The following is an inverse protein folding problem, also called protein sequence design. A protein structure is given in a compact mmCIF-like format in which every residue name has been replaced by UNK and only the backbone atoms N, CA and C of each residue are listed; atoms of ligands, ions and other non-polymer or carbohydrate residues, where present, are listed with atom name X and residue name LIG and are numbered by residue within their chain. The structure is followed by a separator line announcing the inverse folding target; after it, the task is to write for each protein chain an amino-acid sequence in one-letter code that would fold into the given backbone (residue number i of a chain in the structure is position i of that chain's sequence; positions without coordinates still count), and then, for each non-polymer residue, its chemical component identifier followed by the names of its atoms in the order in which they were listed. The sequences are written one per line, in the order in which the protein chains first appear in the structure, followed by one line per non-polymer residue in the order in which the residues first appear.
data_IF_404880911527
#
_entry.id   IF_404880911527
#
_cell.length_a   1.000
_cell.length_b   1.000
_cell.length_c   1.000
_cell.angle_alpha   90.00
_cell.angle_beta   90.00
_cell.angle_gamma   90.00
#
_symmetry.space_group_name_H-M   'P 1'
#
loop_
_entity.id
_entity.type
_entity.pdbx_description
1 polymer ?
#
# COMPACT_ATOMS: atom_id res chain seq x y z
N UNK A 1 8.34 -10.48 8.60
CA UNK A 1 10.34 -9.76 8.86
C UNK A 1 10.29 -8.73 9.89
N UNK A 2 10.89 -9.25 11.11
CA UNK A 2 11.64 -8.15 11.33
C UNK A 2 12.54 -7.24 11.03
N UNK A 3 12.82 -6.38 10.84
CA UNK A 3 13.49 -5.13 10.16
C UNK A 3 15.23 -5.14 10.45
N UNK A 4 14.82 -5.60 11.65
CA UNK A 4 16.26 -5.07 12.48
C UNK A 4 16.94 -6.68 12.80
N UNK A 5 16.27 -7.76 12.82
CA UNK A 5 17.02 -9.57 13.19
C UNK A 5 16.25 -9.86 11.85
N UNK A 6 15.51 -9.71 10.90
CA UNK A 6 15.83 -10.40 9.88
C UNK A 6 14.84 -11.83 9.75
N UNK A 7 14.37 -12.19 11.56
CA UNK A 7 13.22 -13.00 12.04
C UNK A 7 12.36 -12.68 11.48
N UNK A 8 11.80 -14.12 11.02
CA UNK A 8 10.30 -14.33 10.32
C UNK A 8 9.24 -14.31 12.05
N UNK A 9 8.47 -13.08 12.14
CA UNK A 9 7.70 -13.40 13.51
C UNK A 9 6.55 -14.97 13.78
N UNK A 10 7.02 -15.50 14.30
CA UNK A 10 5.93 -16.83 14.51
C UNK A 10 4.98 -16.34 14.57
N UNK A 11 4.33 -15.84 15.02
CA UNK A 11 3.01 -15.15 15.33
C UNK A 11 2.08 -14.43 13.87
N UNK A 12 2.64 -14.02 12.97
CA UNK A 12 2.66 -13.89 11.53
C UNK A 12 1.90 -12.22 11.65
N UNK A 13 2.46 -11.50 12.87
CA UNK A 13 1.70 -10.02 12.44
C UNK A 13 3.11 -9.14 11.91
N UNK A 14 2.78 -7.84 11.19
CA UNK A 14 1.03 -7.75 11.56
C UNK A 14 0.20 -8.13 10.44
N UNK A 15 0.42 -9.19 9.86
CA UNK A 15 -0.06 -9.96 8.66
C UNK A 15 -1.65 -10.36 9.27
N UNK A 16 -1.55 -11.38 10.00
CA UNK A 16 -2.64 -11.85 10.67
C UNK A 16 -3.71 -10.20 10.79
N UNK A 17 -3.33 -9.17 11.57
CA UNK A 17 -4.06 -8.26 11.70
C UNK A 17 -4.29 -7.29 10.69
N UNK A 18 -3.58 -6.73 9.88
CA UNK A 18 -4.41 -6.40 8.25
C UNK A 18 -5.00 -7.34 7.77
N UNK A 19 -5.12 -8.83 7.96
CA UNK A 19 -6.40 -9.64 7.53
C UNK A 19 -7.75 -9.60 8.14
N UNK A 20 -7.96 -9.14 9.14
CA UNK A 20 -8.91 -8.55 9.58
C UNK A 20 -9.86 -7.60 9.11
N UNK A 21 -9.59 -6.41 9.35
CA UNK A 21 -10.25 -5.36 8.63
C UNK A 21 -9.64 -4.12 7.38
N UNK A 22 -8.70 -5.14 6.56
CA UNK A 22 -8.19 -4.75 4.99
C UNK A 22 -8.88 -5.26 3.74
N UNK A 23 -9.40 -6.60 4.18
CA UNK A 23 -10.07 -7.73 2.79
C UNK A 23 -10.19 -6.58 1.69
N UNK A 24 -9.72 -7.11 1.13
CA UNK A 24 -10.42 -6.59 -0.81
C UNK A 24 -10.38 -7.80 -1.59
N UNK A 25 -11.58 -8.23 -2.52
CA UNK A 25 -11.12 -9.11 -3.36
C UNK A 25 -10.05 -8.44 -4.37
N UNK A 26 -8.88 -9.23 -4.97
CA UNK A 26 -8.27 -9.06 -5.78
C UNK A 26 -8.52 -10.08 -7.05
N UNK A 27 -7.96 -9.85 -7.92
CA UNK A 27 -7.94 -10.70 -8.95
C UNK A 27 -7.89 -12.68 -9.02
N UNK A 28 -6.70 -12.46 -7.79
CA UNK A 28 -6.44 -13.71 -7.49
C UNK A 28 -6.91 -14.20 -5.79
N UNK A 29 -8.47 -13.76 -5.24
CA UNK A 29 -9.01 -14.17 -4.30
C UNK A 29 -9.20 -12.53 -3.39
N UNK A 30 -9.05 -12.77 -2.01
CA UNK A 30 -9.12 -12.02 -0.88
C UNK A 30 -8.19 -11.97 0.01
N UNK A 31 -7.32 -10.61 -0.48
CA UNK A 31 -6.32 -10.38 0.35
C UNK A 31 -6.06 -9.40 1.01
N UNK A 32 -5.37 -9.27 1.98
CA UNK A 32 -5.55 -8.09 2.94
C UNK A 32 -4.50 -6.96 2.21
N UNK A 33 -5.48 -5.84 1.07
CA UNK A 33 -4.97 -4.24 0.92
C UNK A 33 -3.72 -3.60 1.84
N UNK A 34 -2.78 -2.95 1.96
CA UNK A 34 -1.91 -2.24 2.62
C UNK A 34 -1.52 -1.46 2.04
N UNK A 35 -1.69 -0.21 1.44
CA UNK A 35 -1.22 0.55 0.26
C UNK A 35 -1.73 0.20 -0.72
N UNK A 36 -1.52 1.05 -2.16
CA UNK A 36 -1.62 0.95 -3.71
C UNK A 36 -0.18 1.14 -4.30
N UNK A 37 -0.68 0.64 -5.84
CA UNK A 37 0.50 0.82 -6.67
C UNK A 37 0.39 2.31 -7.37
N UNK A 38 0.95 2.87 -7.65
CA UNK A 38 1.34 4.01 -8.56
C UNK A 38 1.94 4.12 -9.54
N UNK A 39 1.35 4.44 -10.49
CA UNK A 39 2.76 4.70 -12.20
C UNK A 39 3.30 6.08 -12.19
N UNK A 40 4.27 6.30 -12.30
CA UNK A 40 4.86 7.42 -13.12
C UNK A 40 4.28 8.20 -14.08
N UNK A 41 3.42 9.17 -14.45
CA UNK A 41 3.34 9.95 -15.44
C UNK A 41 4.32 11.02 -15.62
N UNK A 42 4.74 11.63 -15.08
CA UNK A 42 6.07 12.69 -15.30
C UNK A 42 7.01 12.41 -14.56
N UNK A 43 8.70 12.55 -15.15
CA UNK A 43 9.74 12.45 -14.47
C UNK A 43 10.22 13.98 -13.88
N UNK A 44 10.52 13.42 -12.59
CA UNK A 44 11.08 14.91 -11.71
C UNK A 44 11.56 14.19 -10.34
N UNK A 45 11.81 15.32 -9.32
CA UNK A 45 12.18 14.82 -7.97
C UNK A 45 11.41 15.45 -6.79
N UNK A 46 11.05 14.52 -6.30
CA UNK A 46 10.36 14.29 -4.92
C UNK A 46 11.23 14.60 -3.50
N UNK A 47 10.93 15.35 -2.94
CA UNK A 47 11.37 15.48 -1.35
C UNK A 47 10.73 15.06 -0.19
N UNK A 48 11.01 14.80 0.84
CA UNK A 48 10.81 14.60 1.96
C UNK A 48 10.18 16.28 2.82
N UNK A 49 8.89 16.52 3.16
CA UNK A 49 8.27 17.36 3.31
C UNK A 49 7.75 18.39 2.16
N UNK A 50 7.88 18.11 0.66
CA UNK A 50 7.44 18.71 -0.64
C UNK A 50 5.53 18.37 -0.13
N UNK A 51 5.06 19.61 -0.44
CA UNK A 51 3.24 19.48 -0.52
C UNK A 51 2.97 18.36 -1.38
N UNK A 52 2.05 17.36 -1.13
CA UNK A 52 0.91 16.38 -2.46
C UNK A 52 -0.19 17.11 -1.85
N UNK A 53 -0.22 17.23 -3.77
CA UNK A 53 -2.09 17.15 -4.29
C UNK A 53 -2.47 16.34 -4.97
N UNK A 54 -3.49 15.91 -4.79
CA UNK A 54 -4.27 14.91 -5.13
C UNK A 54 -5.13 15.34 -6.34
N UNK A 55 -5.01 14.89 -7.62
CA UNK A 55 -5.56 15.38 -8.75
C UNK A 55 -6.65 14.51 -9.01
N UNK A 56 -8.25 14.72 -8.65
CA UNK A 56 -9.38 14.18 -8.86
C UNK A 56 -9.31 14.36 -10.75
N UNK A 57 -9.18 13.33 -11.12
CA UNK A 57 -9.97 13.21 -12.77
C UNK A 57 -11.33 13.28 -12.16
N UNK A 58 -12.46 14.45 -12.85
CA UNK A 58 -13.75 14.31 -12.44
C UNK A 58 -14.00 13.18 -13.66
N UNK A 59 -14.63 12.27 -13.82
CA UNK A 59 -14.61 10.93 -14.76
C UNK A 59 -16.10 11.57 -14.88
N UNK A 60 -16.64 12.16 -15.48
CA UNK A 60 -17.60 12.80 -16.11
C UNK A 60 -17.85 12.29 -17.79
N UNK A 61 -17.77 10.66 -17.95
CA UNK A 61 -18.27 10.29 -19.49
C UNK A 61 -19.48 9.22 -18.76
#
# INVERSE_FOLDING_TARGET
VTQETGIRDPNQEPWKTLQTFRRKPDLYGIKAQFGTYLATMENGIIRVGDRVRVLREDKNF
#
